data_IF_875491203641
#
_entry.id   IF_875491203641
#
_cell.length_a   1.000
_cell.length_b   1.000
_cell.length_c   1.000
_cell.angle_alpha   90.00
_cell.angle_beta   90.00
_cell.angle_gamma   90.00
#
_symmetry.space_group_name_H-M   'P 1'
#
loop_
_entity.id
_entity.type
_entity.pdbx_description
1 polymer ?
#
# COMPACT_ATOMS: atom_id res chain seq x y z
N UNK A 1 -66.09 -47.20 50.57
CA UNK A 1 -66.46 -47.62 48.99
C UNK A 1 -65.56 -46.34 48.39
N UNK A 2 -64.33 -46.35 47.68
CA UNK A 2 -63.84 -45.34 46.79
C UNK A 2 -64.46 -44.78 45.90
N UNK A 3 -64.70 -43.78 45.85
CA UNK A 3 -64.33 -42.95 44.73
C UNK A 3 -64.01 -41.61 44.76
N UNK A 4 -62.50 -41.30 44.15
CA UNK A 4 -61.79 -40.76 43.13
C UNK A 4 -62.07 -39.97 42.31
N UNK A 5 -61.58 -38.84 42.72
CA UNK A 5 -61.99 -37.53 42.54
C UNK A 5 -61.51 -37.14 41.17
N UNK A 6 -62.76 -36.30 40.45
CA UNK A 6 -62.58 -34.75 39.76
C UNK A 6 -61.30 -35.01 38.23
N UNK A 7 -62.15 -35.08 37.04
CA UNK A 7 -61.41 -35.05 35.86
C UNK A 7 -61.04 -33.20 35.33
N UNK A 8 -59.88 -32.99 36.19
CA UNK A 8 -59.96 -31.57 35.37
C UNK A 8 -58.27 -31.56 35.02
N UNK A 9 -57.57 -32.58 34.88
CA UNK A 9 -56.08 -32.42 34.26
C UNK A 9 -55.86 -31.93 32.37
N UNK A 10 -56.87 -33.27 31.99
CA UNK A 10 -56.89 -33.37 30.51
C UNK A 10 -57.10 -32.08 29.71
N UNK A 11 -57.76 -31.33 29.79
CA UNK A 11 -58.51 -30.21 29.22
C UNK A 11 -57.37 -29.02 29.40
N UNK A 12 -56.82 -28.88 30.82
CA UNK A 12 -55.89 -28.02 30.67
C UNK A 12 -54.38 -28.36 30.23
N UNK A 13 -54.08 -29.57 30.58
CA UNK A 13 -53.26 -30.39 29.14
C UNK A 13 -53.28 -30.42 27.83
N UNK A 14 -54.94 -29.72 27.05
CA UNK A 14 -54.40 -29.33 25.63
C UNK A 14 -54.80 -28.08 24.96
N UNK A 15 -55.18 -27.78 26.38
CA UNK A 15 -55.07 -25.53 25.80
C UNK A 15 -53.29 -25.33 26.14
N UNK A 16 -52.59 -25.69 26.76
CA UNK A 16 -50.88 -25.39 27.31
C UNK A 16 -50.78 -25.83 26.19
N UNK A 17 -50.91 -27.30 25.44
CA UNK A 17 -50.05 -27.69 24.30
C UNK A 17 -50.39 -27.03 23.17
N UNK A 18 -51.51 -26.19 22.93
CA UNK A 18 -52.17 -25.76 21.70
C UNK A 18 -51.95 -23.78 21.78
N UNK A 19 -51.83 -23.81 22.91
CA UNK A 19 -51.04 -22.15 23.24
C UNK A 19 -49.58 -22.75 22.81
N UNK A 20 -48.44 -23.72 22.63
CA UNK A 20 -47.01 -23.99 23.04
C UNK A 20 -46.79 -24.10 21.32
N UNK A 21 -48.21 -24.64 20.36
CA UNK A 21 -47.56 -24.74 19.03
C UNK A 21 -48.04 -23.85 18.62
N UNK A 22 -49.02 -22.88 18.81
CA UNK A 22 -49.53 -21.01 18.51
C UNK A 22 -48.11 -20.42 18.40
N UNK A 23 -47.11 -20.60 19.53
CA UNK A 23 -46.45 -19.38 20.10
C UNK A 23 -45.55 -19.70 19.29
N UNK A 24 -45.02 -20.99 18.54
CA UNK A 24 -44.12 -21.31 17.68
C UNK A 24 -44.22 -21.22 16.18
N UNK A 25 -45.25 -20.61 15.81
CA UNK A 25 -45.52 -20.50 14.31
C UNK A 25 -45.73 -19.05 13.66
N UNK A 26 -45.19 -18.27 14.83
CA UNK A 26 -44.58 -16.60 13.91
C UNK A 26 -43.34 -17.02 13.75
N UNK A 27 -43.00 -17.52 12.05
CA UNK A 27 -42.17 -17.58 11.13
C UNK A 27 -42.80 -16.02 10.47
N UNK A 28 -42.04 -14.87 10.70
CA UNK A 28 -42.04 -13.55 10.40
C UNK A 28 -41.10 -13.95 9.28
N UNK A 29 -41.63 -13.77 8.07
CA UNK A 29 -41.08 -13.80 6.92
C UNK A 29 -40.31 -12.12 6.73
N UNK A 30 -39.02 -12.39 7.63
CA UNK A 30 -38.19 -11.03 7.75
C UNK A 30 -37.33 -11.73 6.16
N UNK A 31 -37.33 -10.58 5.30
CA UNK A 31 -36.12 -10.47 4.43
C UNK A 31 -34.92 -10.36 5.13
N UNK A 32 -33.99 -11.66 4.81
CA UNK A 32 -32.71 -11.63 4.98
C UNK A 32 -31.76 -10.38 4.25
N UNK A 33 -31.42 -9.53 4.58
CA UNK A 33 -30.61 -8.46 3.86
C UNK A 33 -28.98 -8.77 3.98
N UNK A 34 -28.85 -9.84 4.93
CA UNK A 34 -27.08 -10.45 4.76
C UNK A 34 -27.52 -11.31 3.64
N UNK A 35 -28.49 -12.25 2.59
CA UNK A 35 -28.83 -13.15 2.01
C UNK A 35 -28.55 -11.84 0.79
N UNK A 36 -29.41 -11.18 0.89
CA UNK A 36 -29.41 -9.97 -0.40
C UNK A 36 -28.31 -9.01 -0.57
N UNK A 37 -27.27 -9.15 0.00
CA UNK A 37 -26.28 -8.52 -0.08
C UNK A 37 -25.14 -9.86 -0.82
N UNK A 38 -25.47 -10.77 -0.63
CA UNK A 38 -24.87 -11.85 -1.05
C UNK A 38 -24.86 -11.90 -2.39
N UNK A 39 -26.43 -11.82 -2.55
CA UNK A 39 -27.02 -11.93 -4.21
C UNK A 39 -26.89 -10.94 -4.92
N UNK A 40 -26.77 -9.65 -4.69
CA UNK A 40 -26.51 -8.48 -5.36
C UNK A 40 -25.01 -8.53 -5.55
N UNK A 41 -24.27 -9.01 -4.89
CA UNK A 41 -22.98 -9.13 -5.18
C UNK A 41 -22.54 -10.01 -6.18
N UNK A 42 -23.11 -11.48 -5.81
CA UNK A 42 -22.59 -12.50 -7.06
C UNK A 42 -23.65 -11.52 -8.35
N UNK A 43 -24.88 -10.87 -8.74
CA UNK A 43 -25.80 -10.89 -9.82
C UNK A 43 -25.80 -9.46 -10.26
N UNK A 44 -25.29 -8.87 -9.58
CA UNK A 44 -26.11 -7.43 -9.46
C UNK A 44 -24.55 -5.70 -9.61
N UNK A 45 -23.91 -6.20 -8.44
CA UNK A 45 -22.96 -5.25 -8.34
C UNK A 45 -21.58 -5.40 -9.32
N UNK A 46 -21.76 -5.91 -10.50
CA UNK A 46 -21.20 -6.08 -11.76
C UNK A 46 -21.78 -4.35 -12.69
N UNK A 47 -22.86 -4.22 -12.71
CA UNK A 47 -23.42 -3.09 -13.48
C UNK A 47 -23.94 -2.38 -12.30
N UNK A 48 -24.77 -2.53 -10.92
CA UNK A 48 -25.12 -1.14 -10.23
C UNK A 48 -24.37 -1.19 -9.03
N UNK A 49 -24.20 0.24 -8.24
CA UNK A 49 -23.88 0.68 -7.74
C UNK A 49 -25.19 1.04 -6.27
N UNK A 50 -25.30 1.28 -5.02
CA UNK A 50 -26.36 1.54 -4.33
C UNK A 50 -26.34 2.67 -4.44
N UNK A 51 -25.74 3.56 -4.12
CA UNK A 51 -25.30 5.32 -4.26
C UNK A 51 -24.53 5.88 -5.38
N UNK A 52 -24.49 5.36 -6.29
CA UNK A 52 -23.61 5.84 -7.55
C UNK A 52 -24.19 5.37 -8.33
N UNK A 53 -24.63 6.03 -9.97
CA UNK A 53 -24.45 5.35 -11.39
C UNK A 53 -23.18 4.78 -11.34
N UNK A 54 -23.51 3.73 -12.51
CA UNK A 54 -22.73 2.76 -13.38
C UNK A 54 -23.07 2.66 -14.37
N UNK A 55 -22.78 1.19 -15.27
CA UNK A 55 -22.73 0.69 -16.28
C UNK A 55 -24.88 0.95 -16.26
N UNK A 56 -25.13 0.49 -14.96
CA UNK A 56 -26.68 0.75 -14.68
C UNK A 56 -27.11 1.88 -13.65
N UNK A 57 -28.57 2.46 -13.17
CA UNK A 57 -28.99 3.45 -12.02
C UNK A 57 -28.54 2.94 -10.40
N UNK A 58 -28.20 3.66 -9.72
CA UNK A 58 -27.99 3.76 -8.38
C UNK A 58 -29.71 3.31 -7.96
N UNK A 59 -29.02 1.64 -6.82
CA UNK A 59 -30.06 1.12 -6.96
C UNK A 59 -30.90 1.48 -5.43
N UNK A 60 -29.76 2.17 -4.56
CA UNK A 60 -30.66 2.80 -3.15
C UNK A 60 -32.18 3.14 -3.15
N UNK A 61 -33.13 3.13 -2.53
CA UNK A 61 -34.32 2.77 -2.38
C UNK A 61 -34.99 2.68 -3.97
N UNK A 62 -34.58 1.69 -4.88
CA UNK A 62 -35.26 1.28 -5.92
C UNK A 62 -36.86 0.96 -5.98
N UNK A 63 -37.30 0.84 -4.63
CA UNK A 63 -38.72 0.51 -4.33
C UNK A 63 -39.70 1.70 -3.95
N UNK A 64 -38.98 3.22 -4.16
CA UNK A 64 -39.39 4.04 -4.15
C UNK A 64 -39.78 4.60 -5.60
N UNK A 65 -38.89 4.22 -6.62
CA UNK A 65 -39.23 4.41 -7.75
C UNK A 65 -40.22 3.47 -8.76
N UNK A 66 -40.06 2.21 -8.30
CA UNK A 66 -40.66 1.22 -8.63
C UNK A 66 -41.45 0.13 -7.90
N UNK A 67 -42.77 -0.21 -8.04
CA UNK A 67 -43.30 -0.95 -7.27
C UNK A 67 -42.46 -3.05 -7.20
N UNK A 68 -42.46 -2.85 -6.14
CA UNK A 68 -42.45 -4.48 -6.18
C UNK A 68 -42.72 -5.56 -7.07
N UNK A 69 -44.02 -5.45 -7.71
CA UNK A 69 -44.06 -6.50 -8.31
C UNK A 69 -43.81 -5.88 -9.96
N UNK A 70 -43.13 -4.85 -10.22
CA UNK A 70 -42.90 -4.36 -11.49
C UNK A 70 -41.49 -5.11 -11.64
N UNK A 71 -40.60 -4.75 -10.19
CA UNK A 71 -39.30 -5.22 -9.67
C UNK A 71 -38.95 -6.56 -10.10
N UNK A 72 -40.02 -7.47 -9.52
CA UNK A 72 -39.90 -8.83 -9.85
C UNK A 72 -39.74 -9.09 -11.67
N UNK A 73 -40.51 -8.48 -12.18
CA UNK A 73 -41.07 -9.09 -13.65
C UNK A 73 -39.51 -8.20 -14.58
N UNK A 74 -39.03 -6.78 -14.11
CA UNK A 74 -38.18 -6.43 -14.41
C UNK A 74 -36.94 -6.98 -14.71
N UNK A 75 -36.15 -7.78 -13.17
CA UNK A 75 -35.43 -8.52 -12.30
C UNK A 75 -35.33 -10.07 -13.45
N UNK A 76 -36.23 -10.23 -13.70
CA UNK A 76 -36.59 -11.95 -14.09
C UNK A 76 -36.45 -12.33 -15.79
N UNK A 77 -37.07 -10.83 -16.25
CA UNK A 77 -37.42 -10.69 -17.95
C UNK A 77 -37.34 -9.02 -18.34
N UNK A 78 -36.05 -8.65 -17.82
CA UNK A 78 -36.22 -6.94 -18.30
C UNK A 78 -36.50 -6.97 -20.09
N UNK A 79 -35.88 -7.97 -20.49
CA UNK A 79 -35.95 -7.97 -22.09
C UNK A 79 -37.27 -8.06 -22.99
N UNK A 80 -38.06 -8.96 -21.98
CA UNK A 80 -39.91 -9.14 -22.75
C UNK A 80 -40.34 -8.03 -21.82
N UNK A 81 -40.32 -6.91 -20.64
CA UNK A 81 -40.67 -6.25 -20.80
C UNK A 81 -40.55 -4.35 -21.34
N UNK A 82 -39.21 -4.45 -22.23
CA UNK A 82 -38.94 -3.38 -22.88
C UNK A 82 -40.08 -3.86 -24.54
N UNK A 83 -39.81 -5.20 -25.04
CA UNK A 83 -40.49 -5.95 -26.08
C UNK A 83 -41.66 -5.48 -25.91
N UNK A 84 -42.68 -5.45 -25.00
CA UNK A 84 -43.92 -5.60 -24.69
C UNK A 84 -44.18 -3.90 -24.54
N UNK A 85 -43.50 -3.14 -24.38
CA UNK A 85 -43.56 -1.60 -24.86
C UNK A 85 -43.96 -1.27 -23.86
N UNK A 86 -43.63 -1.25 -21.92
CA UNK A 86 -44.11 -0.83 -20.95
C UNK A 86 -43.06 0.55 -20.83
N UNK A 87 -43.94 1.11 -20.33
CA UNK A 87 -43.39 2.38 -20.85
C UNK A 87 -42.29 3.04 -19.85
N UNK A 88 -41.82 2.69 -18.65
CA UNK A 88 -40.92 2.53 -17.72
C UNK A 88 -39.81 1.61 -18.20
N UNK A 89 -39.67 0.64 -18.41
CA UNK A 89 -38.80 -0.33 -19.17
C UNK A 89 -38.27 0.11 -20.73
N UNK A 90 -39.08 0.83 -21.47
CA UNK A 90 -38.74 1.32 -22.57
C UNK A 90 -38.01 2.40 -22.37
N UNK A 91 -38.56 3.58 -21.21
CA UNK A 91 -37.80 5.00 -20.84
C UNK A 91 -36.20 4.36 -20.38
N UNK A 92 -36.24 3.34 -19.05
CA UNK A 92 -34.76 3.32 -18.31
C UNK A 92 -33.49 2.76 -19.63
N UNK A 93 -34.64 2.00 -20.47
CA UNK A 93 -33.40 1.55 -21.72
C UNK A 93 -33.06 2.99 -22.61
N UNK A 94 -33.63 3.31 -22.85
CA UNK A 94 -33.37 4.68 -24.03
C UNK A 94 -32.45 5.88 -22.87
N UNK A 95 -32.49 5.80 -21.63
CA UNK A 95 -31.77 6.73 -20.85
C UNK A 95 -30.29 6.22 -20.59
N UNK A 96 -30.13 4.92 -20.45
CA UNK A 96 -29.14 4.33 -20.31
C UNK A 96 -28.53 3.45 -21.53
N UNK A 97 -28.18 4.37 -22.55
CA UNK A 97 -27.33 4.37 -23.71
C UNK A 97 -28.00 2.98 -24.08
N UNK A 98 -28.93 2.34 -23.97
CA UNK A 98 -29.73 0.73 -24.57
C UNK A 98 -28.86 0.38 -24.55
N UNK A 99 -27.99 0.47 -23.00
CA UNK A 99 -27.41 -1.38 -22.71
C UNK A 99 -28.40 -2.58 -22.15
N UNK A 100 -28.23 -3.43 -22.89
CA UNK A 100 -29.10 -4.14 -22.10
C UNK A 100 -29.16 -5.60 -20.85
N UNK A 101 -30.21 -4.85 -19.98
CA UNK A 101 -29.90 -5.98 -18.84
C UNK A 101 -29.97 -7.48 -18.78
N UNK A 102 -29.20 -7.50 -17.97
CA UNK A 102 -29.31 -9.16 -17.77
C UNK A 102 -30.20 -10.18 -16.87
N UNK A 103 -31.31 -11.09 -17.68
CA UNK A 103 -32.31 -11.39 -16.98
C UNK A 103 -32.08 -12.71 -16.21
N UNK A 104 -32.68 -12.70 -15.38
CA UNK A 104 -32.48 -13.42 -14.11
C UNK A 104 -33.45 -14.17 -13.21
N UNK A 105 -34.14 -15.18 -14.93
CA UNK A 105 -35.08 -16.16 -14.29
C UNK A 105 -34.97 -17.33 -13.24
N UNK A 106 -33.56 -17.33 -12.65
CA UNK A 106 -33.46 -18.38 -11.98
C UNK A 106 -33.67 -17.59 -10.82
N UNK A 107 -33.39 -16.65 -10.15
CA UNK A 107 -33.90 -15.68 -8.99
C UNK A 107 -35.06 -16.15 -8.77
N UNK A 108 -35.14 -17.03 -7.31
CA UNK A 108 -37.24 -16.75 -6.72
C UNK A 108 -37.39 -15.79 -6.31
N UNK A 109 -38.60 -15.72 -6.25
CA UNK A 109 -39.42 -14.18 -6.00
C UNK A 109 -38.48 -14.08 -4.37
N UNK A 110 -38.36 -14.71 -3.48
CA UNK A 110 -37.40 -14.30 -1.87
C UNK A 110 -36.24 -14.04 -2.38
N UNK A 111 -35.45 -14.50 -3.52
CA UNK A 111 -34.14 -13.75 -3.08
C UNK A 111 -34.36 -12.57 -4.43
N UNK A 112 -35.14 -11.92 -4.88
CA UNK A 112 -35.30 -11.06 -5.13
C UNK A 112 -35.97 -10.16 -4.01
N UNK A 113 -37.14 -10.54 -3.29
CA UNK A 113 -37.40 -9.85 -1.90
C UNK A 113 -36.11 -9.27 -0.93
N UNK A 114 -35.44 -10.02 -0.94
CA UNK A 114 -33.75 -9.84 -0.10
C UNK A 114 -32.61 -9.08 -1.00
N UNK A 115 -32.71 -9.10 -2.20
CA UNK A 115 -32.05 -8.22 -3.29
C UNK A 115 -32.49 -6.30 -2.38
N UNK A 116 -34.33 -6.18 -2.93
CA UNK A 116 -34.57 -5.01 -2.30
C UNK A 116 -34.41 -4.75 -1.26
N UNK A 117 -34.81 -5.38 -0.68
CA UNK A 117 -34.66 -5.35 1.12
C UNK A 117 -33.21 -4.78 1.56
N UNK A 118 -32.01 -4.90 0.67
CA UNK A 118 -30.85 -4.72 1.24
C UNK A 118 -30.36 -3.21 0.31
N UNK A 119 -31.02 -3.28 -0.56
CA UNK A 119 -30.99 -1.93 -1.87
C UNK A 119 -32.22 -0.98 -1.19
N UNK A 120 -32.75 -1.66 -0.14
CA UNK A 120 -33.51 -0.62 0.88
C UNK A 120 -32.87 0.06 2.23
N UNK A 121 -31.87 -0.34 2.64
CA UNK A 121 -31.20 0.29 3.88
C UNK A 121 -30.57 1.63 3.24
N UNK A 122 -30.72 2.14 4.48
CA UNK A 122 -30.37 3.72 5.01
C UNK A 122 -28.69 3.98 4.59
N UNK A 123 -28.59 4.43 3.75
CA UNK A 123 -27.14 5.28 3.93
C UNK A 123 -25.96 5.11 5.49
N UNK A 124 -25.30 4.47 5.52
CA UNK A 124 -25.00 4.11 7.19
C UNK A 124 -24.50 5.69 7.49
N UNK A 125 -24.75 6.17 7.99
CA UNK A 125 -24.01 7.93 8.83
C UNK A 125 -22.79 7.88 9.06
N UNK A 126 -21.96 8.41 8.46
CA UNK A 126 -20.77 8.53 8.68
C UNK A 126 -20.43 9.07 9.48
N UNK A 127 -20.03 8.31 10.83
CA UNK A 127 -18.97 8.76 11.88
C UNK A 127 -17.79 9.42 11.41
N UNK A 128 -18.01 10.54 11.82
CA UNK A 128 -16.72 11.76 11.69
C UNK A 128 -15.52 10.97 12.73
N UNK A 129 -14.34 10.22 11.78
CA UNK A 129 -12.96 9.77 12.33
C UNK A 129 -12.65 11.10 13.30
N UNK A 130 -12.13 10.82 14.76
CA UNK A 130 -11.68 11.53 15.71
C UNK A 130 -10.29 11.70 14.78
N UNK A 131 -9.64 12.62 15.08
CA UNK A 131 -8.17 13.19 14.81
C UNK A 131 -7.14 11.99 14.90
N UNK A 132 -7.02 11.16 14.66
CA UNK A 132 -6.07 9.94 14.65
C UNK A 132 -4.47 10.90 14.59
N UNK A 133 -3.82 10.98 15.98
CA UNK A 133 -2.20 11.09 16.37
C UNK A 133 -2.04 9.83 15.57
N UNK A 134 -0.62 10.47 14.84
CA UNK A 134 0.11 9.94 14.22
C UNK A 134 1.03 8.81 14.62
N UNK A 135 0.65 7.65 14.60
CA UNK A 135 1.60 6.44 15.12
C UNK A 135 2.69 6.54 14.46
N UNK A 136 3.89 6.73 15.19
CA UNK A 136 5.01 6.34 14.47
C UNK A 136 5.34 4.69 14.34
N UNK A 137 5.37 4.23 13.22
CA UNK A 137 5.58 2.54 13.05
C UNK A 137 6.97 2.79 13.65
N UNK A 138 7.55 2.30 14.51
CA UNK A 138 8.33 1.95 14.81
C UNK A 138 8.70 0.13 14.64
N UNK A 139 9.42 0.04 13.32
CA UNK A 139 9.54 -1.22 13.17
C UNK A 139 10.18 -2.46 14.20
N UNK A 140 9.51 -3.53 14.73
CA UNK A 140 9.90 -3.91 15.26
C UNK A 140 11.29 -5.30 14.71
N UNK A 141 12.22 -4.63 14.69
CA UNK A 141 13.12 -5.74 14.48
C UNK A 141 13.75 -6.27 16.38
N UNK A 142 14.02 -7.77 16.34
CA UNK A 142 14.32 -8.53 17.13
C UNK A 142 15.90 -8.19 17.61
N UNK A 143 16.36 -6.80 17.69
CA UNK A 143 17.26 -7.23 18.13
C UNK A 143 17.14 -6.09 19.41
N UNK A 144 17.89 -6.60 20.29
CA UNK A 144 18.38 -6.00 21.84
C UNK A 144 18.77 -4.53 20.91
N UNK A 145 17.60 -3.81 21.75
CA UNK A 145 17.98 -1.97 21.33
C UNK A 145 19.00 -1.59 21.99
N UNK A 146 19.64 -1.17 21.14
CA UNK A 146 21.29 -0.31 21.41
C UNK A 146 20.83 0.70 22.27
N UNK A 147 19.83 1.40 22.79
CA UNK A 147 19.52 1.66 24.27
C UNK A 147 19.44 0.96 25.43
N UNK A 148 18.56 -0.36 24.93
CA UNK A 148 18.69 -1.35 26.13
C UNK A 148 20.33 -1.75 26.50
N UNK A 149 21.15 -1.93 25.59
CA UNK A 149 22.58 -2.62 25.47
C UNK A 149 23.38 -1.14 26.26
N UNK A 150 23.12 0.07 26.05
CA UNK A 150 23.76 1.18 26.59
C UNK A 150 23.72 1.31 27.89
N UNK A 151 21.86 1.56 28.40
CA UNK A 151 21.59 1.30 29.48
C UNK A 151 22.13 0.19 30.20
N UNK A 152 22.06 -1.16 30.46
CA UNK A 152 23.05 -1.90 30.80
C UNK A 152 24.49 -2.30 30.71
N UNK A 153 25.35 -0.83 29.98
CA UNK A 153 26.72 -0.55 30.03
C UNK A 153 26.60 0.52 31.31
N UNK A 154 25.89 1.02 31.31
CA UNK A 154 25.76 2.78 32.41
C UNK A 154 25.86 2.02 33.85
N UNK A 155 24.98 0.81 33.66
CA UNK A 155 24.73 0.57 35.26
C UNK A 155 26.02 -0.56 35.50
N UNK A 156 26.21 -1.35 35.20
CA UNK A 156 27.56 -2.21 35.09
C UNK A 156 28.99 -1.31 35.75
N UNK A 157 28.93 0.45 34.27
CA UNK A 157 29.91 0.66 34.91
C UNK A 157 29.25 1.72 36.22
N UNK A 158 28.01 1.81 36.52
CA UNK A 158 27.68 2.63 37.73
C UNK A 158 28.30 1.87 39.31
N UNK A 159 28.15 0.17 38.95
CA UNK A 159 28.50 -1.06 40.35
C UNK A 159 30.03 -0.44 39.70
N UNK A 160 30.57 -0.77 38.94
CA UNK A 160 32.11 -0.46 38.86
C UNK A 160 32.62 0.16 40.08
N UNK A 161 32.19 1.46 39.95
CA UNK A 161 32.81 2.89 40.48
C UNK A 161 32.22 2.84 42.01
N UNK A 162 30.92 2.42 42.47
CA UNK A 162 30.17 2.14 43.55
C UNK A 162 31.53 1.21 44.31
N UNK A 163 31.78 0.04 43.69
CA UNK A 163 32.75 -1.40 44.38
C UNK A 163 33.94 -0.45 44.45
N UNK A 164 34.84 0.37 43.37
CA UNK A 164 36.10 1.02 43.72
C UNK A 164 35.54 1.60 45.25
N UNK A 165 34.78 2.89 45.04
CA UNK A 165 34.84 3.87 46.44
C UNK A 165 34.27 2.92 47.43
N UNK A 166 33.99 1.85 47.79
CA UNK A 166 33.64 1.19 49.02
C UNK A 166 35.53 0.72 48.83
N UNK A 167 35.73 -0.44 48.36
CA UNK A 167 37.29 -0.24 47.96
C UNK A 167 38.20 0.09 48.80
N UNK A 168 38.19 1.84 48.35
CA UNK A 168 38.89 2.73 49.00
C UNK A 168 38.70 2.94 50.31
N UNK A 169 37.10 2.91 50.39
CA UNK A 169 36.91 3.60 51.44
C UNK A 169 37.77 2.68 53.12
N UNK A 170 37.56 1.53 52.63
CA UNK A 170 37.71 -0.02 53.57
C UNK A 170 39.07 -0.11 53.72
N UNK A 171 40.26 0.18 51.98
CA UNK A 171 41.64 0.38 52.48
C UNK A 171 42.37 1.40 53.31
N UNK A 172 41.86 2.81 53.04
CA UNK A 172 41.85 4.01 53.98
C UNK A 172 41.33 3.70 55.63
N UNK A 173 40.38 3.04 56.15
CA UNK A 173 39.56 2.68 57.20
C UNK A 173 41.22 1.62 57.83
N UNK A 174 41.22 0.87 56.86
CA UNK A 174 42.66 -0.44 57.25
C UNK A 174 43.82 0.24 57.83
N UNK A 175 44.57 1.69 56.33
CA UNK A 175 45.75 1.83 57.12
C UNK A 175 45.66 2.82 58.29
N UNK A 176 44.18 3.73 58.35
CA UNK A 176 44.09 4.28 59.66
C UNK A 176 44.24 3.63 61.00
N UNK A 177 44.01 2.41 61.24
CA UNK A 177 44.18 1.24 62.33
C UNK A 177 45.41 0.55 62.04
N UNK A 178 46.03 0.64 60.98
CA UNK A 178 47.48 0.23 61.45
C UNK A 178 49.09 0.88 61.18
N UNK A 179 48.56 2.35 61.76
CA UNK A 179 49.78 3.24 61.95
C UNK A 179 50.26 3.75 60.72
N UNK A 180 49.90 3.42 59.28
CA UNK A 180 50.50 3.07 57.72
C UNK A 180 50.32 4.77 57.50
N UNK A 181 51.38 5.29 57.26
CA UNK A 181 51.53 6.75 56.79
C UNK A 181 51.37 6.88 55.59
N UNK A 182 50.36 6.90 55.06
CA UNK A 182 49.68 7.07 53.41
C UNK A 182 49.63 8.73 53.22
N UNK A 183 51.14 8.54 52.49
CA UNK A 183 51.18 10.00 52.18
C UNK A 183 50.73 9.95 50.95
N UNK A 184 50.12 10.82 51.08
CA UNK A 184 49.13 11.63 49.90
C UNK A 184 49.95 12.61 49.29
N UNK A 185 50.50 11.62 47.93
CA UNK A 185 50.78 12.44 46.80
C UNK A 185 49.46 13.37 46.49
N UNK A 186 49.42 14.33 46.22
CA UNK A 186 48.26 15.18 45.77
C UNK A 186 48.36 14.42 43.74
N UNK A 187 47.56 13.95 43.98
CA UNK A 187 46.98 13.35 42.39
C UNK A 187 47.10 14.26 42.09
N UNK A 188 47.79 14.40 40.62
CA UNK A 188 47.01 16.08 39.26
C UNK A 188 45.51 15.19 38.87
N UNK A 189 44.64 16.82 38.90
CA UNK A 189 44.09 16.38 38.28
C UNK A 189 43.91 15.51 36.98
N UNK A 190 42.88 14.99 36.69
CA UNK A 190 43.18 13.84 35.54
C UNK A 190 43.43 14.57 34.08
N UNK A 191 43.07 16.20 33.60
CA UNK A 191 43.02 17.18 32.59
C UNK A 191 44.74 17.23 32.18
N UNK A 192 45.03 17.51 33.97
CA UNK A 192 46.74 18.38 33.87
C UNK A 192 47.67 16.73 33.40
N UNK A 193 47.30 15.21 34.00
CA UNK A 193 47.66 13.88 33.68
C UNK A 193 47.24 13.58 32.36
N UNK A 194 46.72 14.24 31.68
CA UNK A 194 46.46 13.86 30.40
C UNK A 194 47.49 14.74 29.32
N UNK A 195 47.06 15.86 29.96
CA UNK A 195 48.28 17.24 29.19
C UNK A 195 48.80 17.27 29.13
N UNK A 196 49.93 16.58 30.07
CA UNK A 196 51.41 15.97 30.83
C UNK A 196 51.80 14.83 29.75
N UNK A 197 50.92 13.51 29.68
CA UNK A 197 51.29 12.77 28.93
C UNK A 197 51.00 12.75 27.41
N UNK A 198 52.39 13.29 26.89
CA UNK A 198 52.10 13.32 25.33
C UNK A 198 51.78 12.38 24.43
N UNK A 199 51.90 10.78 25.00
CA UNK A 199 51.69 10.33 23.87
C UNK A 199 49.93 10.31 23.86
N UNK A 200 49.18 10.61 25.36
CA UNK A 200 47.68 10.61 25.10
C UNK A 200 47.20 11.48 24.39
N UNK A 201 47.99 12.75 24.27
CA UNK A 201 47.95 14.25 23.63
C UNK A 201 48.11 13.76 22.13
N UNK A 202 48.90 13.25 21.58
CA UNK A 202 49.33 12.94 20.20
C UNK A 202 47.66 11.81 19.21
N UNK A 203 47.80 10.74 20.50
CA UNK A 203 46.99 9.76 20.48
C UNK A 203 45.52 10.25 19.97
N UNK A 204 45.19 10.98 21.31
CA UNK A 204 43.80 11.52 20.78
C UNK A 204 43.33 12.97 20.07
N UNK A 205 44.88 13.23 19.49
CA UNK A 205 44.91 14.56 17.78
C UNK A 205 44.71 13.84 16.86
N UNK A 206 45.73 12.82 16.93
CA UNK A 206 45.65 11.86 15.48
C UNK A 206 43.84 11.64 15.55
N UNK A 207 43.30 10.52 16.73
CA UNK A 207 41.87 10.15 16.43
C UNK A 207 41.26 11.42 16.44
N UNK A 208 41.01 12.62 16.69
CA UNK A 208 40.52 13.55 16.28
C UNK A 208 40.53 14.21 14.97
N UNK A 209 41.73 14.12 14.44
CA UNK A 209 42.18 14.28 12.73
C UNK A 209 41.72 13.19 12.15
N UNK A 210 41.27 11.79 12.08
CA UNK A 210 40.74 10.31 11.63
C UNK A 210 39.43 10.84 11.63
N UNK A 211 38.82 11.29 12.81
CA UNK A 211 37.30 10.96 12.94
C UNK A 211 37.06 12.63 12.26
N UNK A 212 37.32 13.55 12.00
CA UNK A 212 36.88 14.97 12.12
C UNK A 212 37.09 14.07 10.12
N UNK A 213 37.89 13.82 9.38
CA UNK A 213 38.56 13.48 8.10
C UNK A 213 37.47 12.33 7.90
N UNK A 214 37.19 11.27 8.13
CA UNK A 214 35.83 10.62 8.58
C UNK A 214 34.82 11.22 8.25
N UNK A 215 34.13 11.86 9.35
CA UNK A 215 32.69 12.35 8.79
C UNK A 215 32.59 13.84 7.85
N UNK A 216 34.11 14.23 7.48
CA UNK A 216 33.92 15.13 6.65
C UNK A 216 33.77 14.45 5.16
N UNK A 217 34.62 13.57 4.77
CA UNK A 217 34.86 12.67 3.80
C UNK A 217 33.00 12.07 3.61
N UNK A 218 32.57 11.68 4.77
CA UNK A 218 31.13 10.78 4.50
C UNK A 218 30.34 11.58 4.28
N UNK A 219 30.43 13.12 4.70
CA UNK A 219 29.36 13.76 4.11
C UNK A 219 29.54 14.76 3.04
N UNK A 220 30.75 14.73 2.39
CA UNK A 220 30.90 14.74 0.62
C UNK A 220 30.62 13.83 -0.23
N UNK A 221 30.84 12.27 0.24
CA UNK A 221 30.07 11.63 -0.74
C UNK A 221 28.66 11.31 -0.79
N UNK A 222 27.87 12.22 0.59
CA UNK A 222 26.36 11.92 -0.19
C UNK A 222 25.71 13.34 -0.93
N UNK A 223 26.88 14.59 -1.25
CA UNK A 223 26.46 15.60 -1.94
C UNK A 223 25.82 14.86 -3.39
N UNK A 224 24.78 14.82 -3.50
CA UNK A 224 23.71 14.57 -5.11
C UNK A 224 23.29 12.97 -5.26
N UNK A 225 23.55 12.85 -3.71
CA UNK A 225 22.77 11.57 -3.16
C UNK A 225 21.10 11.77 -2.55
N UNK A 226 19.93 11.65 -3.87
CA UNK A 226 18.35 11.94 -3.79
C UNK A 226 17.84 10.55 -2.98
N UNK A 227 18.94 9.55 -2.51
CA UNK A 227 17.91 8.04 -1.45
C UNK A 227 17.04 8.72 -1.08
N UNK A 228 15.73 8.43 -0.53
CA UNK A 228 14.52 8.32 0.08
C UNK A 228 14.26 9.58 0.14
N UNK A 229 13.85 10.04 -0.73
CA UNK A 229 13.56 11.69 -1.50
C UNK A 229 11.85 10.94 -1.46
N UNK A 230 11.17 11.45 -1.22
CA UNK A 230 9.82 11.38 -1.05
C UNK A 230 8.67 12.90 -0.98
N UNK A 231 8.75 13.39 -1.92
CA UNK A 231 7.79 14.62 -1.99
C UNK A 231 6.40 14.61 -2.41
N UNK A 232 5.82 15.18 -1.26
CA UNK A 232 3.87 15.39 -1.69
C UNK A 232 3.47 15.29 -2.78
N UNK A 233 2.57 14.80 -3.35
CA UNK A 233 2.05 14.47 -4.90
C UNK A 233 0.99 15.44 -5.00
N UNK A 234 0.13 16.21 -5.79
CA UNK A 234 -0.82 16.48 -6.02
C UNK A 234 -2.11 16.27 -5.98
N UNK A 235 -2.02 14.39 -5.88
CA UNK A 235 -3.19 13.37 -5.67
C UNK A 235 -2.20 12.37 -4.83
N UNK A 236 -2.69 11.88 -3.64
CA UNK A 236 -2.04 10.68 -3.30
C UNK A 236 -2.49 9.69 -3.80
N UNK A 237 -1.53 9.34 -4.61
CA UNK A 237 -1.57 7.54 -5.76
C UNK A 237 -0.80 6.81 -4.82
N UNK A 238 -1.69 5.98 -4.31
CA UNK A 238 -1.14 4.53 -3.77
C UNK A 238 -0.77 3.51 -4.85
N UNK A 239 0.93 3.30 -5.50
CA UNK A 239 1.54 1.91 -5.70
C UNK A 239 0.76 1.02 -4.89
N UNK A 240 1.07 0.88 -3.49
CA UNK A 240 0.44 -0.35 -3.02
C UNK A 240 -0.47 -0.74 -3.00
N UNK A 241 -1.67 -0.16 -3.18
CA UNK A 241 -3.18 -0.49 -3.70
C UNK A 241 -2.86 -1.10 -5.20
N UNK A 242 -2.86 -0.31 -6.06
CA UNK A 242 -2.73 -0.75 -7.60
C UNK A 242 -1.86 -1.65 -8.20
N UNK A 243 -0.54 -1.89 -7.35
CA UNK A 243 -0.05 -2.90 -8.17
C UNK A 243 0.15 -4.02 -6.90
N UNK A 244 0.24 -3.64 -5.43
CA UNK A 244 0.03 -4.72 -4.81
C UNK A 244 -1.40 -5.60 -4.28
N UNK A 245 -2.00 -5.07 -3.87
CA UNK A 245 -3.40 -5.39 -3.60
C UNK A 245 -4.21 -5.92 -4.95
N UNK A 246 -4.53 -5.07 -5.97
CA UNK A 246 -4.74 -5.12 -6.98
C UNK A 246 -4.41 -6.24 -8.25
N UNK A 247 -2.75 -6.26 -8.06
CA UNK A 247 -1.82 -6.69 -8.93
C UNK A 247 -1.64 -6.75 -10.46
N UNK A 248 -2.18 -5.42 -10.80
CA UNK A 248 -2.09 -4.09 -11.54
C UNK A 248 -0.57 -4.19 -12.12
N UNK A 249 -0.48 -4.88 -13.28
CA UNK A 249 1.30 -5.72 -14.12
C UNK A 249 1.70 -3.73 -13.85
N UNK A 250 2.57 -3.69 -13.85
CA UNK A 250 3.46 -2.51 -13.88
C UNK A 250 3.51 -1.26 -15.51
N UNK A 251 3.77 -2.52 -16.62
CA UNK A 251 3.46 -2.15 -17.88
C UNK A 251 2.13 -1.70 -18.33
N UNK A 252 1.48 -2.17 -17.33
CA UNK A 252 -0.29 -1.50 -18.17
C UNK A 252 -0.27 0.06 -18.10
N UNK A 253 -0.17 0.95 -16.80
CA UNK A 253 -0.01 2.20 -16.70
C UNK A 253 1.29 2.64 -17.61
N UNK A 254 2.69 2.23 -17.32
CA UNK A 254 3.95 2.82 -17.76
C UNK A 254 4.31 2.09 -18.65
N UNK A 255 3.27 1.94 -19.87
CA UNK A 255 3.39 1.05 -21.04
C UNK A 255 5.06 1.48 -22.33
N UNK A 256 5.21 2.98 -22.39
CA UNK A 256 6.14 3.32 -23.08
C UNK A 256 7.77 2.83 -22.44
N UNK A 257 7.74 2.15 -20.97
CA UNK A 257 8.82 1.60 -20.40
C UNK A 257 9.63 0.32 -21.46
N UNK A 258 8.32 -0.21 -22.36
CA UNK A 258 8.74 -1.74 -23.49
C UNK A 258 9.12 -0.93 -24.92
N UNK A 259 9.06 0.43 -24.97
CA UNK A 259 9.50 1.22 -26.29
C UNK A 259 10.25 2.50 -26.63
N UNK A 260 10.35 3.12 -25.78
CA UNK A 260 11.51 4.23 -25.34
C UNK A 260 12.17 4.44 -24.46
N UNK A 261 12.74 5.57 -24.39
CA UNK A 261 13.99 5.82 -23.75
C UNK A 261 13.52 6.35 -22.15
N UNK A 262 12.25 6.55 -22.32
CA UNK A 262 11.42 7.52 -21.16
C UNK A 262 9.85 6.85 -20.80
N UNK A 263 10.38 5.77 -20.01
CA UNK A 263 9.17 5.52 -19.34
C UNK A 263 8.25 6.28 -18.42
N UNK A 264 7.46 7.21 -19.35
CA UNK A 264 6.40 8.23 -18.70
C UNK A 264 5.79 8.22 -17.79
N UNK A 265 4.74 9.23 -17.02
CA UNK A 265 3.79 9.16 -16.37
C UNK A 265 2.93 8.69 -17.20
N UNK A 266 1.82 7.80 -16.46
CA UNK A 266 0.11 7.46 -17.65
C UNK A 266 -0.45 8.95 -17.63
N UNK A 267 -1.12 9.14 -19.01
CA UNK A 267 -1.78 10.19 -18.78
C UNK A 267 -3.40 10.02 -18.21
N UNK A 268 -4.21 10.34 -17.65
CA UNK A 268 -5.46 10.62 -17.02
C UNK A 268 -6.71 9.86 -17.67
N UNK A 269 -6.35 9.71 -18.94
CA UNK A 269 -7.54 8.54 -20.00
C UNK A 269 -6.94 7.20 -19.38
N UNK A 270 -5.44 6.78 -18.86
CA UNK A 270 -5.42 5.13 -18.02
C UNK A 270 -6.11 5.42 -16.77
N UNK A 271 -6.37 6.07 -15.93
CA UNK A 271 -7.12 6.41 -15.05
C UNK A 271 -8.43 6.28 -14.82
N UNK A 272 -9.04 6.73 -16.08
CA UNK A 272 -9.98 7.37 -16.12
C UNK A 272 -10.88 5.26 -16.87
N UNK A 273 -9.81 4.67 -17.30
CA UNK A 273 -10.17 3.31 -17.89
C UNK A 273 -10.96 2.16 -17.03
N UNK A 274 -10.37 2.75 -15.42
CA UNK A 274 -11.26 1.94 -14.26
C UNK A 274 -12.27 2.55 -13.64
N UNK A 275 -11.44 3.78 -13.12
CA UNK A 275 -12.21 5.22 -12.55
C UNK A 275 -13.62 5.97 -13.06
N UNK A 276 -14.17 5.26 -13.66
CA UNK A 276 -15.46 5.33 -14.44
C UNK A 276 -16.13 4.93 -13.63
N UNK A 277 -16.30 3.15 -13.53
CA UNK A 277 -16.90 2.93 -12.85
C UNK A 277 -16.74 2.02 -11.11
N UNK A 278 -15.50 2.68 -10.75
CA UNK A 278 -14.57 2.71 -9.18
C UNK A 278 -14.70 4.67 -9.05
N UNK A 279 -16.43 4.76 -8.18
CA UNK A 279 -16.46 6.03 -7.66
C UNK A 279 -16.06 6.43 -6.58
N UNK A 280 -15.72 5.15 -5.39
CA UNK A 280 -15.35 5.16 -3.83
C UNK A 280 -14.20 4.13 -3.81
N UNK A 281 -13.67 4.53 -2.72
CA UNK A 281 -12.96 3.41 -1.87
C UNK A 281 -13.81 2.28 -1.67
N UNK A 282 -13.39 0.81 -2.17
CA UNK A 282 -14.26 -0.32 -1.42
C UNK A 282 -13.29 -1.29 -0.91
N UNK A 283 -11.90 -1.17 -0.38
CA UNK A 283 -10.86 -1.97 0.16
C UNK A 283 -11.52 -1.99 1.63
N UNK A 284 -11.45 -3.32 2.07
CA UNK A 284 -11.55 -3.30 3.36
C UNK A 284 -10.91 -2.75 4.96
N UNK A 285 -11.51 -1.83 5.76
CA UNK A 285 -10.68 -1.57 7.32
C UNK A 285 -9.38 -2.12 7.59
N UNK A 286 -9.59 -3.29 7.22
CA UNK A 286 -8.54 -4.31 7.85
C UNK A 286 -7.39 -4.54 7.36
N UNK A 287 -7.65 -3.93 6.29
CA UNK A 287 -6.80 -4.38 4.69
C UNK A 287 -5.15 -4.27 5.30
N UNK A 288 -4.47 -4.72 5.41
CA UNK A 288 -2.64 -3.82 5.87
C UNK A 288 -2.08 -2.97 5.02
N UNK A 289 -3.10 -3.06 3.40
CA UNK A 289 -2.79 -2.03 2.63
C UNK A 289 -3.59 -0.27 2.58
N UNK A 290 -4.58 -0.31 3.91
CA UNK A 290 -4.96 1.01 3.66
C UNK A 290 -4.92 1.74 5.25
N UNK A 291 -3.60 2.96 4.30
CA UNK A 291 -3.25 3.46 5.71
C UNK A 291 -3.73 4.98 6.13
N UNK A 292 -4.95 4.96 5.31
CA UNK A 292 -5.94 6.00 5.40
C UNK A 292 -7.48 5.87 5.11
N UNK A 293 -8.60 6.72 5.90
CA UNK A 293 -10.07 6.53 5.92
C UNK A 293 -10.54 6.08 4.41
N UNK A 294 -11.62 5.15 4.25
CA UNK A 294 -12.52 5.60 3.19
C UNK A 294 -12.79 6.84 2.61
N UNK A 295 -12.92 7.59 3.02
CA UNK A 295 -13.85 9.26 3.16
C UNK A 295 -12.60 9.77 2.63
N UNK A 296 -11.37 9.43 2.88
CA UNK A 296 -9.78 10.32 2.13
C UNK A 296 -9.71 9.82 0.28
N UNK A 297 -9.59 8.20 1.01
CA UNK A 297 -9.21 7.80 -0.76
C UNK A 297 -10.56 8.14 -1.50
N UNK A 298 -11.56 8.05 -1.31
CA UNK A 298 -12.84 8.47 -1.89
C UNK A 298 -12.64 9.75 -2.63
N UNK A 299 -11.78 10.62 -1.61
CA UNK A 299 -11.81 12.72 -2.38
C UNK A 299 -10.54 12.43 -2.84
N UNK A 300 -9.42 11.86 -2.81
CA UNK A 300 -8.54 12.00 -3.93
C UNK A 300 -9.02 11.38 -5.19
N UNK A 301 -9.97 10.15 -5.73
CA UNK A 301 -10.59 9.94 -6.72
C UNK A 301 -11.18 11.14 -7.38
N UNK A 302 -12.16 11.87 -6.69
CA UNK A 302 -13.22 13.17 -7.00
C UNK A 302 -11.58 13.95 -7.39
N UNK A 303 -9.86 14.24 -7.07
CA UNK A 303 -9.36 14.79 -7.83
C UNK A 303 -9.14 14.46 -8.99
N UNK A 304 -9.58 13.08 -9.81
CA UNK A 304 -9.05 12.70 -11.01
C UNK A 304 -9.94 13.66 -11.48
N UNK A 305 -11.20 13.08 -11.00
CA UNK A 305 -12.34 13.82 -11.74
C UNK A 305 -12.72 15.31 -12.19
N UNK A 306 -11.82 16.08 -11.56
CA UNK A 306 -11.88 17.13 -11.07
C UNK A 306 -10.78 17.73 -12.47
N UNK A 307 -10.10 16.82 -12.70
CA UNK A 307 -8.73 16.87 -13.21
C UNK A 307 -9.11 16.62 -15.01
N UNK A 308 -9.96 15.55 -15.12
CA UNK A 308 -10.39 15.21 -16.26
C UNK A 308 -11.76 16.00 -16.79
N UNK A 309 -11.99 16.72 -15.97
CA UNK A 309 -13.18 17.56 -16.05
C UNK A 309 -14.93 16.09 -15.87
N UNK A 310 -14.48 15.15 -15.80
CA UNK A 310 -15.87 14.21 -15.49
C UNK A 310 -16.89 14.16 -14.15
N UNK A 311 -18.04 14.53 -14.64
CA UNK A 311 -19.26 14.26 -14.03
C UNK A 311 -20.00 13.32 -14.09
N UNK A 312 -19.59 13.09 -12.55
CA UNK A 312 -20.12 11.71 -12.26
C UNK A 312 -21.88 11.38 -12.23
N UNK A 313 -22.62 12.17 -12.20
CA UNK A 313 -24.19 12.47 -12.08
C UNK A 313 -24.58 12.03 -13.50
N UNK A 314 -23.56 12.75 -14.40
CA UNK A 314 -24.33 12.89 -15.91
C UNK A 314 -23.86 12.06 -16.46
N UNK A 315 -22.33 10.79 -15.98
CA UNK A 315 -21.65 10.26 -16.93
C UNK A 315 -20.97 10.66 -18.29
N UNK A 316 -20.81 12.20 -18.02
CA UNK A 316 -20.07 12.29 -19.08
C UNK A 316 -18.94 13.37 -19.22
N UNK A 317 -17.92 13.85 -19.88
CA UNK A 317 -16.97 14.74 -20.04
C UNK A 317 -17.49 15.93 -19.95
N UNK A 318 -17.52 17.42 -19.27
CA UNK A 318 -17.64 18.39 -19.36
C UNK A 318 -16.64 19.45 -20.70
N UNK A 319 -15.89 18.74 -20.59
CA UNK A 319 -14.76 18.59 -21.90
C UNK A 319 -13.69 20.37 -20.93
N UNK A 320 -13.75 20.29 -19.28
CA UNK A 320 -12.93 21.01 -18.98
C UNK A 320 -11.80 20.47 -18.22
N UNK A 321 -10.99 20.57 -18.78
CA UNK A 321 -9.69 19.51 -18.32
C UNK A 321 -8.30 20.41 -17.59
N UNK A 322 -8.15 19.54 -16.24
CA UNK A 322 -6.40 20.79 -15.74
C UNK A 322 -5.87 19.78 -15.36
N UNK A 323 -4.74 19.69 -16.04
CA UNK A 323 -3.19 18.96 -16.32
C UNK A 323 -3.04 18.57 -14.58
N UNK A 324 -2.64 17.13 -14.31
CA UNK A 324 -1.95 17.34 -12.87
C UNK A 324 -0.44 17.34 -12.89
N UNK A 325 0.07 18.52 -12.02
CA UNK A 325 1.45 18.64 -11.94
C UNK A 325 2.03 18.04 -11.11
N UNK A 326 2.42 16.47 -11.50
CA UNK A 326 3.18 15.45 -10.48
C UNK A 326 4.31 16.34 -10.46
N UNK A 327 5.09 15.52 -9.51
CA UNK A 327 6.42 16.02 -8.75
C UNK A 327 7.45 14.80 -9.40
N UNK A 328 8.33 14.88 -10.17
CA UNK A 328 9.02 13.33 -11.12
C UNK A 328 9.77 13.74 -9.40
N UNK A 329 10.16 12.23 -9.22
CA UNK A 329 11.38 11.71 -7.98
C UNK A 329 12.90 11.45 -8.57
N UNK A 330 12.35 10.34 -9.41
CA UNK A 330 13.78 10.14 -10.17
C UNK A 330 14.08 11.00 -11.29
N UNK A 331 15.37 11.88 -11.11
CA UNK A 331 15.64 12.90 -12.04
C UNK A 331 17.49 12.17 -12.39
N UNK A 332 17.65 12.80 -14.04
CA UNK A 332 19.54 11.95 -13.83
C UNK A 332 19.35 13.66 -14.88
N UNK A 333 21.11 13.89 -14.70
CA UNK A 333 21.09 15.14 -15.50
C UNK A 333 21.46 14.82 -16.85
N UNK A 334 20.84 16.21 -17.74
CA UNK A 334 20.18 16.18 -18.47
C UNK A 334 21.80 15.80 -19.64
N UNK A 335 22.78 15.88 -19.75
CA UNK A 335 24.19 15.11 -20.19
C UNK A 335 24.08 13.34 -20.28
N UNK A 336 22.93 13.00 -19.14
CA UNK A 336 23.23 11.52 -19.23
C UNK A 336 21.58 10.70 -19.92
N UNK A 337 22.19 10.22 -21.32
CA UNK A 337 21.40 9.52 -22.17
C UNK A 337 21.39 7.79 -21.47
N UNK A 338 19.57 7.36 -20.67
CA UNK A 338 19.19 6.87 -20.30
C UNK A 338 17.90 6.41 -21.15
N UNK A 339 18.30 4.54 -21.88
CA UNK A 339 17.39 4.39 -21.74
C UNK A 339 16.32 2.99 -21.42
N UNK A 340 14.82 3.53 -21.36
CA UNK A 340 14.37 2.34 -20.07
C UNK A 340 13.93 0.75 -21.19
N UNK A 341 13.45 1.29 -22.92
CA UNK A 341 13.63 0.07 -22.95
C UNK A 341 14.73 -1.15 -23.49
N UNK A 342 15.84 -0.18 -23.74
CA UNK A 342 16.99 -1.32 -23.73
C UNK A 342 17.08 -2.11 -22.28
N UNK A 343 16.84 -1.48 -21.32
CA UNK A 343 16.94 -1.94 -19.61
C UNK A 343 15.95 -3.17 -19.70
N UNK A 344 14.44 -3.03 -20.13
CA UNK A 344 13.30 -3.48 -19.45
C UNK A 344 13.04 -4.84 -20.55
N UNK A 345 13.27 -3.99 -21.82
CA UNK A 345 12.62 -5.31 -22.94
C UNK A 345 13.70 -5.51 -23.96
N UNK A 346 14.93 -5.37 -23.48
CA UNK A 346 16.78 -6.35 -24.15
C UNK A 346 17.07 -7.22 -23.06
N UNK A 347 17.31 -6.37 -21.91
CA UNK A 347 18.06 -6.92 -20.70
C UNK A 347 17.27 -7.63 -19.96
N UNK A 348 16.06 -7.40 -20.26
CA UNK A 348 14.82 -8.36 -19.20
C UNK A 348 14.77 -8.14 -17.58
N UNK A 349 15.25 -6.68 -17.37
CA UNK A 349 15.36 -6.58 -16.03
C UNK A 349 14.48 -6.31 -15.20
N UNK A 350 14.06 -6.72 -13.79
CA UNK A 350 13.21 -6.60 -13.12
C UNK A 350 12.92 -4.93 -12.48
N UNK A 351 11.65 -4.56 -12.58
CA UNK A 351 11.46 -3.23 -12.05
C UNK A 351 11.91 -2.54 -10.64
N UNK A 352 11.67 -3.40 -9.87
CA UNK A 352 12.16 -3.87 -8.56
C UNK A 352 13.69 -3.88 -7.79
N UNK A 353 14.33 -4.00 -9.49
CA UNK A 353 15.90 -3.91 -8.70
C UNK A 353 16.30 -2.52 -8.92
N UNK A 354 15.35 -1.46 -9.88
CA UNK A 354 16.34 -0.03 -10.03
C UNK A 354 15.03 0.36 -9.17
N UNK A 355 13.74 0.80 -9.03
CA UNK A 355 13.18 1.00 -8.17
C UNK A 355 12.59 0.75 -6.82
N UNK A 356 12.88 -0.47 -6.51
CA UNK A 356 12.84 -1.31 -5.10
C UNK A 356 11.23 -1.58 -5.24
N UNK A 357 10.79 -1.89 -4.09
CA UNK A 357 9.26 -2.62 -3.91
C UNK A 357 8.46 -2.09 -3.83
N UNK A 358 8.07 -1.50 -5.34
CA UNK A 358 7.52 -0.14 -5.72
C UNK A 358 5.67 -0.88 -5.40
N UNK A 359 5.80 -2.39 -5.30
CA UNK A 359 3.92 -2.60 -5.08
C UNK A 359 3.98 -2.91 -3.44
N UNK A 360 4.96 -2.64 -2.93
CA UNK A 360 4.76 -1.94 -1.01
C UNK A 360 4.82 -0.44 -0.92
N UNK A 361 5.12 0.35 -1.79
CA UNK A 361 4.70 1.99 -1.19
C UNK A 361 3.69 2.01 -1.53
N UNK A 362 3.16 3.29 0.06
CA UNK A 362 2.33 3.99 0.01
C UNK A 362 2.39 5.35 -0.61
N UNK A 363 3.57 5.80 -0.71
CA UNK A 363 3.74 6.92 -1.06
C UNK A 363 5.30 6.55 -1.97
N UNK A 364 5.49 6.94 -3.05
CA UNK A 364 6.20 6.77 -4.01
C UNK A 364 8.01 7.92 -3.56
N UNK A 365 8.94 6.64 -2.91
CA UNK A 365 10.25 7.15 -2.83
C UNK A 365 11.76 6.92 -3.45
N UNK A 366 12.19 7.34 -3.70
CA UNK A 366 13.77 7.07 -4.29
C UNK A 366 14.02 5.81 -3.72
N UNK A 367 14.63 4.72 -4.18
CA UNK A 367 14.84 3.63 -3.42
C UNK A 367 16.25 3.76 -3.92
N UNK A 368 17.14 3.69 -5.31
CA UNK A 368 18.06 3.48 -5.36
C UNK A 368 19.16 4.71 -5.90
N UNK A 369 20.16 4.89 -5.46
CA UNK A 369 21.01 6.44 -5.46
C UNK A 369 21.13 6.86 -6.64
N UNK A 370 20.81 6.00 -8.14
CA UNK A 370 20.93 6.31 -9.20
C UNK A 370 22.51 7.37 -9.39
N UNK A 371 23.57 7.12 -9.06
CA UNK A 371 24.74 7.78 -9.10
C UNK A 371 25.87 6.74 -9.85
N UNK A 372 26.46 7.34 -10.81
CA UNK A 372 27.74 7.42 -11.85
C UNK A 372 28.05 6.00 -11.61
N UNK A 373 28.48 5.60 -9.82
CA UNK A 373 29.60 4.27 -9.04
C UNK A 373 28.11 3.47 -9.44
N UNK A 374 26.94 3.23 -9.26
CA UNK A 374 26.29 2.50 -8.89
C UNK A 374 25.71 2.18 -10.37
N UNK A 375 25.55 2.95 -11.39
CA UNK A 375 24.86 2.52 -12.78
C UNK A 375 26.54 1.71 -13.58
N UNK A 376 27.90 1.76 -13.03
CA UNK A 376 29.12 1.29 -13.04
C UNK A 376 29.03 -0.41 -13.04
N UNK A 377 28.89 -0.24 -11.44
CA UNK A 377 29.09 -1.70 -10.71
C UNK A 377 27.56 -2.59 -11.59
N UNK A 378 26.56 -2.00 -11.57
CA UNK A 378 25.59 -2.77 -12.05
C UNK A 378 25.84 -3.38 -13.02
N UNK A 379 26.35 -2.50 -14.15
CA UNK A 379 27.04 -2.77 -15.62
C UNK A 379 28.39 -3.90 -15.45
N UNK A 380 28.77 -4.04 -14.57
CA UNK A 380 29.80 -4.60 -14.41
C UNK A 380 29.44 -6.10 -13.99
N UNK A 381 28.75 -6.16 -12.59
CA UNK A 381 28.08 -7.56 -12.17
C UNK A 381 26.72 -8.12 -13.29
N UNK A 382 26.25 -7.32 -14.12
CA UNK A 382 24.86 -8.15 -14.57
C UNK A 382 25.39 -8.62 -15.88
N UNK A 383 25.21 -10.05 -15.86
CA UNK A 383 25.04 -10.96 -17.26
C UNK A 383 23.99 -10.27 -18.50
N UNK A 384 24.53 -10.13 -19.37
CA UNK A 384 23.65 -10.04 -20.70
C UNK A 384 22.72 -11.21 -21.04
N UNK A 385 21.77 -11.27 -21.27
CA UNK A 385 20.90 -11.84 -21.38
C UNK A 385 21.24 -12.27 -23.16
N UNK A 386 21.69 -13.08 -23.92
CA UNK A 386 22.13 -13.58 -25.29
C UNK A 386 21.37 -14.65 -25.37
N UNK A 387 20.38 -15.11 -24.57
CA UNK A 387 19.14 -16.15 -25.01
C UNK A 387 18.36 -15.62 -25.68
N UNK A 388 18.23 -16.26 -27.23
CA UNK A 388 17.20 -16.07 -28.23
C UNK A 388 17.09 -14.54 -29.00
N UNK A 389 18.48 -14.14 -28.95
CA UNK A 389 18.44 -12.56 -30.17
C UNK A 389 20.24 -13.17 -30.62
N UNK A 390 19.72 -13.43 -32.14
CA UNK A 390 20.31 -13.63 -33.04
C UNK A 390 21.61 -12.79 -32.89
N UNK A 391 20.95 -11.70 -33.11
CA UNK A 391 22.33 -10.20 -33.18
C UNK A 391 23.35 -10.73 -32.38
N UNK A 392 23.32 -11.11 -30.88
CA UNK A 392 24.43 -11.41 -30.17
C UNK A 392 24.73 -12.81 -29.88
N UNK A 393 24.45 -13.83 -30.71
CA UNK A 393 24.82 -14.60 -31.09
C UNK A 393 26.20 -14.97 -32.10
N UNK A 394 26.50 -14.35 -32.45
CA UNK A 394 28.39 -14.16 -32.74
C UNK A 394 29.05 -13.46 -31.84
N UNK A 395 28.38 -12.26 -31.50
CA UNK A 395 29.44 -11.55 -30.75
C UNK A 395 29.24 -12.05 -29.10
N UNK A 396 28.54 -13.01 -28.77
CA UNK A 396 28.93 -13.41 -27.67
C UNK A 396 29.43 -14.64 -27.81
N UNK A 397 29.75 -15.06 -29.32
CA UNK A 397 30.55 -16.76 -29.52
C UNK A 397 32.01 -15.85 -29.39
N UNK A 398 32.38 -14.85 -30.14
CA UNK A 398 33.59 -13.81 -30.40
C UNK A 398 34.20 -13.40 -28.90
N UNK A 399 33.16 -12.74 -28.23
CA UNK A 399 33.90 -12.24 -27.19
C UNK A 399 33.95 -13.25 -25.44
N UNK A 400 33.33 -14.20 -25.91
CA UNK A 400 33.34 -15.27 -24.86
C UNK A 400 34.77 -15.98 -25.14
N UNK A 401 35.24 -16.18 -26.34
CA UNK A 401 36.02 -16.88 -26.75
C UNK A 401 37.23 -15.75 -26.20
N UNK A 402 37.76 -14.93 -26.20
CA UNK A 402 38.62 -13.77 -25.86
C UNK A 402 38.73 -13.07 -24.43
N UNK A 403 37.37 -13.36 -24.25
CA UNK A 403 37.81 -12.89 -22.16
C UNK A 403 37.43 -14.20 -21.43
N UNK A 404 37.67 -15.13 -22.00
CA UNK A 404 37.47 -16.81 -21.69
C UNK A 404 36.04 -17.23 -20.35
N UNK A 405 35.09 -16.21 -20.90
CA UNK A 405 34.10 -16.20 -20.02
C UNK A 405 32.79 -17.02 -20.89
N UNK A 406 31.98 -18.07 -19.85
CA UNK A 406 30.93 -18.50 -20.69
C UNK A 406 29.40 -17.50 -20.96
N UNK A 407 29.75 -16.39 -19.78
CA UNK A 407 28.13 -15.28 -19.87
C UNK A 407 29.47 -14.22 -19.92
N UNK A 408 28.80 -13.11 -20.36
CA UNK A 408 29.26 -11.51 -20.89
C UNK A 408 28.59 -10.49 -19.85
N UNK A 409 29.00 -9.61 -19.27
CA UNK A 409 28.27 -8.65 -18.54
C UNK A 409 28.42 -7.21 -19.78
N UNK A 410 27.67 -6.64 -19.30
CA UNK A 410 27.65 -5.36 -20.00
C UNK A 410 28.77 -4.57 -20.49
N UNK A 411 29.41 -4.84 -19.43
CA UNK A 411 31.16 -3.98 -19.00
C UNK A 411 31.82 -4.24 -20.35
N UNK A 412 31.57 -5.60 -20.35
CA UNK A 412 32.69 -6.33 -20.90
C UNK A 412 32.08 -6.52 -23.04
N UNK A 413 30.34 -6.20 -23.14
CA UNK A 413 30.01 -5.62 -24.16
C UNK A 413 30.49 -3.88 -24.42
N UNK A 414 31.39 -3.37 -23.88
CA UNK A 414 31.84 -1.89 -23.75
C UNK A 414 30.91 -0.71 -23.14
N UNK A 415 29.76 -1.26 -22.15
CA UNK A 415 28.58 -0.77 -21.69
C UNK A 415 29.36 0.23 -20.54
N UNK A 416 30.34 0.35 -20.29
CA UNK A 416 31.55 1.47 -19.62
C UNK A 416 31.99 2.63 -20.25
N UNK A 417 31.63 2.67 -21.79
CA UNK A 417 32.40 3.53 -22.83
C UNK A 417 31.32 4.97 -22.50
N UNK A 418 32.56 6.08 -22.51
CA UNK A 418 31.99 7.25 -21.90
C UNK A 418 30.30 7.81 -22.69
N UNK A 419 31.12 7.35 -24.03
CA UNK A 419 29.67 8.05 -25.38
C UNK A 419 28.78 7.55 -25.30
N UNK A 420 28.73 6.19 -24.60
CA UNK A 420 27.46 5.44 -24.62
C UNK A 420 26.55 5.68 -23.83
N UNK A 421 27.17 6.54 -22.63
CA UNK A 421 25.88 7.27 -21.53
C UNK A 421 26.35 8.61 -21.70
N UNK A 422 26.68 9.80 -22.25
CA UNK A 422 26.99 10.71 -22.09
C UNK A 422 27.35 11.32 -23.08
N UNK A 423 27.34 10.92 -24.95
CA UNK A 423 26.99 11.24 -25.92
C UNK A 423 28.26 11.17 -26.87
#
# INVERSE_FOLDING_TARGET
MKKVGNHTSFSRILFLCLTFVLTFSTGSFAQDVAKGKELFNANCAACHKLDANSTGPSLRGVIDRHSTDWLHKWIKDSSGLIKSGDAAAVKIFNEWNKVPMNSFPNLSDEDIDNIIAYTSEPKPEVKAPAPGTAQAGGGASSGVSEMVVLGGLIVVLAMLVVMLVLVRRVLNKVADRNNLTVNETKSLPIWKAFVKNQFLVITSVILLMLTGAYFAFGFMMQVGVDQNYEPIQPIHFSHKIHAGENGIDCKYCHSSARTSKTSGIPSLNVCMNCHKNITEFTGSADSTYVDYSKEFYTAEIQKIYDAVGWDPAKQAYTGKEKPVKWVRIHNLPDFVYFNHSQHVSVAGLECQTCHGPVESMEIMRQHSPLTMGWCIECHRETEVNVKDNEYYAKIHEELSKKYGVEKLTAAQLGGLECGKCHY
#
